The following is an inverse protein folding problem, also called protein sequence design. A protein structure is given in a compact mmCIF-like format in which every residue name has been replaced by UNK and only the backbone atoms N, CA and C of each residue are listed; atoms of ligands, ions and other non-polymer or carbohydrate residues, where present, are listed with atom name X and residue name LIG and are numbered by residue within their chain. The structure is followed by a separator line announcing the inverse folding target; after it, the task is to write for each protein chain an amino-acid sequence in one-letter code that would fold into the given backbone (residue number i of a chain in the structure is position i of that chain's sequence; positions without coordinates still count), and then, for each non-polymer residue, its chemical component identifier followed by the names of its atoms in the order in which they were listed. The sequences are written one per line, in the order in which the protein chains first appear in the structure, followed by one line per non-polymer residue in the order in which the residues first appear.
data_IF_236479721697
#
_entry.id   IF_236479721697
#
_cell.length_a   1.000
_cell.length_b   1.000
_cell.length_c   1.000
_cell.angle_alpha   90.00
_cell.angle_beta   90.00
_cell.angle_gamma   90.00
#
_symmetry.space_group_name_H-M   'P 1'
#
loop_
_entity.id
_entity.type
_entity.pdbx_description
1 polymer ?
#
# COMPACT_ATOMS: atom_id res chain seq x y z
N UNK A 1 -12.15 -12.90 2.48
CA UNK A 1 -11.11 -12.10 3.63
C UNK A 1 -11.65 -12.91 4.50
N UNK A 2 -10.71 -12.29 5.56
CA UNK A 2 -10.19 -12.82 7.43
C UNK A 2 -11.65 -12.24 7.82
N UNK A 3 -12.39 -12.89 8.24
CA UNK A 3 -13.50 -12.58 9.16
C UNK A 3 -13.55 -11.34 9.89
N UNK A 4 -12.46 -10.90 10.35
CA UNK A 4 -11.99 -9.60 11.69
C UNK A 4 -12.44 -8.29 10.99
N UNK A 5 -13.33 -7.99 10.50
CA UNK A 5 -14.02 -7.13 9.78
C UNK A 5 -15.84 -7.32 9.51
N UNK A 6 -16.61 -7.73 10.26
CA UNK A 6 -17.82 -8.36 10.28
C UNK A 6 -19.05 -7.28 10.18
N UNK A 7 -17.99 -5.88 10.52
CA UNK A 7 -19.00 -4.71 9.85
C UNK A 7 -19.02 -4.02 8.49
N UNK A 8 -18.11 -4.73 7.60
CA UNK A 8 -17.91 -4.21 6.53
C UNK A 8 -17.75 -4.83 5.28
N UNK A 9 -19.20 -4.42 4.10
CA UNK A 9 -19.35 -5.19 2.78
C UNK A 9 -17.92 -6.00 2.48
N UNK A 10 -18.01 -6.72 1.83
CA UNK A 10 -17.21 -7.66 1.26
C UNK A 10 -16.28 -7.32 -0.22
N UNK A 11 -17.29 -6.35 -0.58
CA UNK A 11 -16.63 -5.89 -1.73
C UNK A 11 -15.65 -4.77 -1.82
N UNK A 12 -15.82 -4.39 -0.17
CA UNK A 12 -14.80 -3.50 0.26
C UNK A 12 -13.51 -3.98 1.03
N UNK A 13 -13.57 -5.23 1.26
CA UNK A 13 -11.92 -6.12 1.60
C UNK A 13 -10.87 -5.85 1.15
N UNK A 14 -9.94 -5.67 1.12
CA UNK A 14 -8.98 -6.29 0.31
C UNK A 14 -8.27 -6.77 1.34
N UNK A 15 -7.44 -8.25 1.24
CA UNK A 15 -6.19 -8.91 1.82
C UNK A 15 -4.88 -9.09 1.20
N UNK A 16 -3.60 -9.22 1.82
CA UNK A 16 -2.52 -9.49 0.98
C UNK A 16 -1.94 -9.71 2.33
N UNK A 17 -1.01 -11.31 1.78
CA UNK A 17 -0.42 -11.96 3.26
C UNK A 17 0.98 -11.83 1.88
N UNK A 18 2.19 -11.61 2.72
CA UNK A 18 3.82 -11.56 1.90
C UNK A 18 4.46 -12.02 2.61
N UNK A 19 4.64 -13.93 1.46
CA UNK A 19 5.18 -14.83 2.38
C UNK A 19 6.85 -14.63 2.33
N UNK A 20 7.38 -14.53 4.05
CA UNK A 20 8.80 -14.16 4.37
C UNK A 20 9.24 -12.80 4.73
N UNK A 21 7.97 -11.95 4.72
CA UNK A 21 8.24 -10.75 5.44
C UNK A 21 7.82 -11.30 6.63
N UNK A 22 8.94 -10.38 7.59
CA UNK A 22 8.98 -10.60 9.29
C UNK A 22 8.05 -9.19 9.74
N UNK A 23 7.95 -9.14 10.46
CA UNK A 23 7.08 -7.75 11.08
C UNK A 23 8.00 -6.48 10.44
N UNK A 24 9.10 -6.41 10.58
CA UNK A 24 9.80 -4.87 10.08
C UNK A 24 9.83 -4.97 8.41
N UNK A 25 9.76 -6.07 7.96
CA UNK A 25 9.66 -6.44 6.33
C UNK A 25 8.34 -5.85 5.78
N UNK A 26 6.90 -6.06 6.45
CA UNK A 26 6.00 -5.62 6.14
C UNK A 26 6.13 -3.62 6.03
N UNK A 27 6.77 -3.05 6.69
CA UNK A 27 6.97 -1.65 6.99
C UNK A 27 8.31 -0.76 6.20
N UNK A 28 9.27 -1.30 6.54
CA UNK A 28 10.72 -1.21 6.68
C UNK A 28 11.37 -1.54 5.66
N UNK A 29 11.17 -3.00 5.40
CA UNK A 29 12.26 -3.75 4.69
C UNK A 29 12.13 -3.85 3.13
N UNK A 30 12.80 -4.93 2.20
CA UNK A 30 12.66 -4.99 1.70
C UNK A 30 11.22 -5.59 0.82
N UNK A 31 10.26 -6.35 1.28
CA UNK A 31 9.32 -6.80 0.90
C UNK A 31 8.01 -5.05 0.88
N UNK A 32 8.30 -4.53 1.68
CA UNK A 32 7.53 -3.22 1.94
C UNK A 32 7.74 -2.71 0.68
N UNK A 33 9.49 -2.23 0.19
CA UNK A 33 9.76 -1.23 -0.65
C UNK A 33 9.18 -1.89 -2.45
N UNK A 34 8.67 -3.48 -2.28
CA UNK A 34 9.47 -3.96 -3.56
C UNK A 34 7.76 -4.72 -3.77
N UNK A 35 7.04 -4.86 -2.71
CA UNK A 35 5.66 -5.93 -2.73
C UNK A 35 4.56 -4.87 -2.65
N UNK A 36 5.03 -4.49 -1.38
CA UNK A 36 3.75 -4.39 -0.24
C UNK A 36 3.26 -2.75 -0.30
N UNK A 37 4.17 -1.91 -0.46
CA UNK A 37 4.03 -0.24 -0.91
C UNK A 37 3.23 -0.26 -2.01
N UNK A 38 3.25 -0.75 -3.04
CA UNK A 38 2.70 -0.52 -4.43
C UNK A 38 1.10 -0.91 -4.05
N UNK A 39 0.87 -2.44 -3.43
CA UNK A 39 -0.48 -2.57 -3.24
C UNK A 39 -0.87 -1.47 -2.53
N UNK A 40 -0.77 -1.32 -1.10
CA UNK A 40 -1.10 -0.09 -0.31
C UNK A 40 -1.42 1.33 -1.17
N UNK A 41 -0.50 1.78 -2.08
CA UNK A 41 -0.67 3.06 -2.54
C UNK A 41 -1.90 2.70 -3.88
N UNK A 42 -1.41 2.19 -4.32
CA UNK A 42 -2.86 1.39 -5.37
C UNK A 42 -4.37 1.43 -4.84
N UNK A 43 -4.46 0.90 -3.76
CA UNK A 43 -5.70 1.06 -2.81
C UNK A 43 -6.02 2.41 -2.64
N UNK A 44 -4.80 2.73 -1.94
CA UNK A 44 -5.51 4.09 -1.34
C UNK A 44 -5.88 5.25 -2.84
N UNK A 45 -5.17 5.21 -4.08
CA UNK A 45 -5.63 5.51 -5.19
C UNK A 45 -6.95 5.57 -5.76
N UNK A 46 -7.02 3.78 -5.43
CA UNK A 46 -8.75 3.19 -5.89
C UNK A 46 -9.93 3.98 -5.09
N UNK A 47 -9.51 4.08 -3.94
CA UNK A 47 -10.94 4.56 -2.74
C UNK A 47 -10.61 6.40 -2.50
N UNK A 48 -9.65 6.41 -2.79
CA UNK A 48 -9.13 8.18 -2.40
C UNK A 48 -10.00 8.99 -3.93
N UNK A 49 -11.16 9.70 -3.28
CA UNK A 49 -11.50 10.80 -4.08
C UNK A 49 -10.67 11.89 -4.60
N UNK A 50 -9.13 12.22 -4.66
CA UNK A 50 -8.65 12.71 -5.06
C UNK A 50 -7.94 12.76 -6.68
N UNK A 51 -8.21 14.24 -7.38
CA UNK A 51 -7.32 14.01 -8.76
C UNK A 51 -6.19 13.61 -8.19
N UNK A 52 -5.52 13.18 -9.58
CA UNK A 52 -4.35 12.88 -9.66
C UNK A 52 -3.12 13.62 -9.11
N UNK A 53 -2.48 13.77 -7.79
CA UNK A 53 -1.34 14.57 -7.65
C UNK A 53 -0.49 15.43 -8.41
N UNK A 54 -0.55 16.23 -9.11
CA UNK A 54 0.85 16.63 -9.60
C UNK A 54 2.05 16.05 -9.39
N UNK A 55 3.12 15.54 -10.30
CA UNK A 55 3.89 14.60 -10.20
C UNK A 55 4.92 15.64 -9.38
N UNK A 56 5.00 15.58 -8.51
CA UNK A 56 6.46 16.50 -7.32
C UNK A 56 7.90 16.41 -8.47
N UNK A 57 8.29 17.49 -8.83
CA UNK A 57 9.50 17.30 -9.30
C UNK A 57 10.56 16.60 -8.90
N UNK A 58 11.17 15.68 -9.74
CA UNK A 58 12.35 14.94 -8.56
C UNK A 58 13.58 16.29 -7.99
N UNK A 59 13.59 16.21 -6.45
CA UNK A 59 14.61 17.49 -5.93
C UNK A 59 16.02 16.77 -6.46
N UNK A 60 16.92 17.31 -7.43
CA UNK A 60 17.95 17.49 -7.60
C UNK A 60 18.97 16.95 -6.64
N UNK A 61 19.28 15.72 -5.68
CA UNK A 61 20.51 15.59 -5.22
C UNK A 61 21.88 17.12 -5.97
N UNK A 62 22.40 17.80 -4.79
CA UNK A 62 23.31 18.55 -5.22
C UNK A 62 24.22 17.98 -4.48
N UNK A 63 25.56 17.71 -5.02
CA UNK A 63 26.51 16.91 -5.02
C UNK A 63 27.44 17.68 -3.76
#
# INVERSE_FOLDING_TARGET
ALGLLTGLDQAKKTQHLEPGAGQYGIFAGKSWRLNIRPLVLNFIDRHSAVKPATKLAAVTAAK
#
